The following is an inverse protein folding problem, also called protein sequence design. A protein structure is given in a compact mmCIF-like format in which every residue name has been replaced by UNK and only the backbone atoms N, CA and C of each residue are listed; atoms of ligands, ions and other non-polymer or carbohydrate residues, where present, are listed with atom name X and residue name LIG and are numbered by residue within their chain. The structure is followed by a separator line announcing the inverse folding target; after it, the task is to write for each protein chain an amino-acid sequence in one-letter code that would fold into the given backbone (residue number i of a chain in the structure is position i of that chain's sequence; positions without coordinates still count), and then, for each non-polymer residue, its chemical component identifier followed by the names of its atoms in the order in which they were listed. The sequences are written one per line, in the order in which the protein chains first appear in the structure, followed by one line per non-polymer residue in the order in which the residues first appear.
data_IF_047137449928
#
_entry.id   IF_047137449928
#
_cell.length_a   1.000
_cell.length_b   1.000
_cell.length_c   1.000
_cell.angle_alpha   90.00
_cell.angle_beta   90.00
_cell.angle_gamma   90.00
#
_symmetry.space_group_name_H-M   'P 1'
#
loop_
_entity.id
_entity.type
_entity.pdbx_description
1 polymer ?
#
# COMPACT_ATOMS: atom_id res chain seq x y z
N UNK A 1 -40.45 -7.52 -42.55
CA UNK A 1 -40.25 -7.41 -40.85
C UNK A 1 -39.55 -8.62 -40.66
N UNK A 2 -38.37 -8.45 -40.23
CA UNK A 2 -37.66 -7.67 -39.92
C UNK A 2 -36.22 -8.09 -40.64
N UNK A 3 -35.36 -6.70 -41.50
CA UNK A 3 -34.04 -6.88 -41.91
C UNK A 3 -32.93 -6.75 -40.50
N UNK A 4 -32.17 -7.07 -39.87
CA UNK A 4 -30.67 -6.87 -39.60
C UNK A 4 -29.83 -7.28 -40.34
N UNK A 5 -29.10 -6.17 -41.24
CA UNK A 5 -27.97 -6.49 -41.33
C UNK A 5 -26.67 -6.30 -40.44
N UNK A 6 -26.27 -7.26 -40.28
CA UNK A 6 -24.50 -7.03 -39.03
C UNK A 6 -24.01 -6.24 -40.13
N UNK A 7 -23.78 -5.01 -39.91
CA UNK A 7 -22.46 -4.30 -40.40
C UNK A 7 -21.46 -4.53 -39.67
N UNK A 8 -20.71 -5.49 -40.31
CA UNK A 8 -19.21 -5.45 -39.47
C UNK A 8 -17.90 -4.51 -40.45
N UNK A 9 -18.06 -3.35 -40.45
CA UNK A 9 -17.10 -2.44 -41.10
C UNK A 9 -16.99 -1.47 -39.46
N UNK A 10 -15.62 -1.93 -38.91
CA UNK A 10 -14.60 -0.80 -38.93
C UNK A 10 -13.42 -2.22 -38.66
N UNK A 11 -12.75 -2.84 -39.91
CA UNK A 11 -11.12 -2.85 -39.41
C UNK A 11 -10.71 -1.91 -39.77
N UNK A 12 -10.72 -0.86 -38.96
CA UNK A 12 -10.06 0.08 -38.50
C UNK A 12 -8.51 -0.20 -38.52
N UNK A 13 -7.64 0.09 -39.38
CA UNK A 13 -5.95 -0.39 -38.56
C UNK A 13 -5.82 0.29 -37.63
N UNK A 14 -5.04 -0.48 -36.82
CA UNK A 14 -4.47 -0.66 -35.34
C UNK A 14 -3.31 0.40 -36.18
N UNK A 15 -3.04 1.88 -36.08
CA UNK A 15 -2.37 2.98 -36.32
C UNK A 15 -1.95 2.48 -34.49
N UNK A 16 -1.04 2.71 -34.09
CA UNK A 16 -0.54 2.47 -32.56
C UNK A 16 -1.27 3.47 -31.59
N UNK A 17 -2.35 2.97 -31.14
CA UNK A 17 -2.63 4.15 -30.63
C UNK A 17 -2.16 4.20 -28.79
N UNK A 18 -2.02 5.89 -28.81
CA UNK A 18 -1.28 6.23 -27.52
C UNK A 18 -2.60 5.80 -26.74
N UNK A 19 -2.26 4.59 -25.71
CA UNK A 19 -3.05 4.22 -25.12
C UNK A 19 -3.61 5.09 -23.54
N UNK A 20 -2.61 5.74 -23.04
CA UNK A 20 -2.68 7.31 -22.45
C UNK A 20 -2.91 8.38 -23.21
N UNK A 21 -4.40 8.72 -23.08
CA UNK A 21 -5.13 9.87 -23.64
C UNK A 21 -4.38 11.16 -23.38
N UNK A 22 -5.30 12.31 -23.27
CA UNK A 22 -4.07 13.83 -22.96
C UNK A 22 -4.30 13.89 -21.73
N UNK A 23 -4.18 13.20 -20.95
CA UNK A 23 -4.01 13.03 -19.32
C UNK A 23 -2.23 13.50 -19.22
N UNK A 24 -1.47 14.49 -19.15
CA UNK A 24 0.35 14.85 -18.84
C UNK A 24 0.31 14.06 -17.42
N UNK A 25 1.63 13.68 -17.58
CA UNK A 25 2.31 13.02 -16.53
C UNK A 25 3.93 13.89 -16.44
N UNK A 26 4.66 13.83 -15.21
CA UNK A 26 6.09 14.06 -15.05
C UNK A 26 6.44 12.30 -14.59
N UNK A 27 7.34 11.73 -15.52
CA UNK A 27 7.45 10.45 -15.64
C UNK A 27 9.49 10.66 -15.26
N UNK A 28 9.77 9.67 -14.46
CA UNK A 28 11.17 9.45 -14.64
C UNK A 28 11.66 8.31 -14.19
N UNK A 29 12.57 7.82 -15.14
CA UNK A 29 12.82 6.10 -14.78
C UNK A 29 14.03 5.86 -14.12
N UNK A 30 14.08 5.61 -12.75
CA UNK A 30 15.64 5.07 -12.43
C UNK A 30 15.79 3.77 -12.55
N UNK A 31 16.61 3.26 -13.38
CA UNK A 31 17.30 1.99 -13.99
C UNK A 31 18.75 1.67 -13.44
N UNK A 32 18.15 0.25 -12.54
CA UNK A 32 19.41 -0.32 -12.49
C UNK A 32 20.29 -0.57 -13.21
N UNK A 33 22.06 -0.52 -13.34
CA UNK A 33 22.95 -0.62 -14.16
C UNK A 33 23.81 -1.45 -12.96
N UNK A 34 23.63 -1.79 -12.11
CA UNK A 34 24.13 -2.43 -11.16
C UNK A 34 24.62 -3.71 -11.85
N UNK A 35 25.91 -4.57 -11.24
CA UNK A 35 26.88 -5.40 -11.79
C UNK A 35 26.03 -6.68 -12.03
N UNK A 36 25.05 -7.15 -11.03
CA UNK A 36 23.94 -8.04 -10.51
C UNK A 36 23.17 -8.38 -11.97
N UNK A 37 23.39 -7.14 -12.88
CA UNK A 37 22.11 -7.21 -14.22
C UNK A 37 22.96 -7.29 -15.33
N UNK A 38 23.49 -8.28 -15.95
CA UNK A 38 23.81 -8.26 -17.17
C UNK A 38 24.12 -7.30 -18.42
N UNK A 39 24.86 -6.61 -18.85
CA UNK A 39 24.50 -6.02 -20.49
C UNK A 39 23.07 -6.33 -21.12
N UNK A 40 23.69 -7.30 -21.53
CA UNK A 40 22.00 -8.05 -22.18
C UNK A 40 20.63 -7.77 -21.42
N UNK A 41 20.44 -7.44 -20.04
CA UNK A 41 19.42 -7.60 -19.24
C UNK A 41 19.06 -6.24 -19.04
N UNK A 42 20.43 -5.17 -18.61
CA UNK A 42 19.93 -4.13 -19.14
C UNK A 42 19.42 -3.34 -20.38
N UNK A 43 20.03 -3.59 -21.28
CA UNK A 43 19.17 -3.73 -22.99
C UNK A 43 17.76 -3.86 -22.64
N UNK A 44 17.38 -5.31 -21.67
CA UNK A 44 15.72 -5.63 -22.06
C UNK A 44 15.49 -4.45 -21.36
N UNK A 45 16.35 -3.92 -20.02
CA UNK A 45 15.14 -2.71 -19.06
C UNK A 45 14.89 -1.43 -19.88
N UNK A 46 16.01 -1.23 -20.89
CA UNK A 46 16.33 -0.01 -21.46
C UNK A 46 14.78 -0.32 -22.75
N UNK A 47 14.71 -1.33 -23.09
CA UNK A 47 13.58 -1.44 -24.00
C UNK A 47 12.05 -1.56 -23.56
N UNK A 48 12.12 -1.89 -22.40
CA UNK A 48 10.72 -1.75 -21.62
C UNK A 48 10.94 -0.59 -21.26
N UNK A 49 11.58 0.46 -21.10
CA UNK A 49 11.04 2.26 -20.51
C UNK A 49 11.44 2.39 -21.90
N UNK A 50 11.63 2.06 -22.95
CA UNK A 50 11.37 3.04 -24.68
C UNK A 50 9.85 2.49 -24.60
N UNK A 51 9.66 1.20 -24.70
CA UNK A 51 8.20 0.57 -24.75
C UNK A 51 7.21 1.21 -23.91
N UNK A 52 7.54 1.49 -22.55
CA UNK A 52 6.39 2.25 -21.89
C UNK A 52 6.82 3.52 -22.25
N UNK A 53 7.33 4.22 -22.12
CA UNK A 53 7.79 5.65 -22.64
C UNK A 53 6.55 6.08 -24.59
N UNK A 54 6.74 5.00 -25.62
CA UNK A 54 6.03 4.94 -26.81
C UNK A 54 4.78 4.94 -26.14
N UNK A 55 3.85 4.62 -25.15
CA UNK A 55 2.51 4.43 -24.66
C UNK A 55 1.89 6.03 -24.49
N UNK A 56 2.84 7.18 -24.55
CA UNK A 56 2.59 8.01 -24.07
C UNK A 56 2.99 9.23 -24.84
N UNK A 57 1.71 10.27 -25.14
CA UNK A 57 1.96 11.12 -26.22
C UNK A 57 3.05 12.22 -25.04
N UNK A 58 4.58 12.39 -25.44
CA UNK A 58 5.21 13.09 -25.24
C UNK A 58 5.53 14.40 -25.38
N UNK A 59 5.36 15.70 -24.91
CA UNK A 59 5.53 17.37 -25.17
C UNK A 59 5.50 17.81 -24.19
N UNK A 60 6.23 19.18 -24.81
CA UNK A 60 5.94 20.22 -23.27
C UNK A 60 4.88 20.25 -22.17
N UNK A 61 4.11 20.13 -23.08
CA UNK A 61 2.45 20.11 -22.64
C UNK A 61 2.28 19.07 -22.30
N UNK A 62 2.47 17.94 -22.52
CA UNK A 62 1.76 16.60 -22.38
C UNK A 62 2.79 16.06 -21.29
N UNK A 63 2.94 14.65 -21.32
CA UNK A 63 3.70 13.70 -20.59
C UNK A 63 4.98 14.19 -20.83
N UNK A 64 5.83 14.11 -20.29
CA UNK A 64 7.39 14.39 -19.79
C UNK A 64 8.09 12.99 -19.21
N UNK A 65 9.17 12.72 -19.94
CA UNK A 65 10.26 11.99 -19.23
C UNK A 65 11.41 12.34 -19.04
N UNK A 66 12.07 11.69 -17.97
CA UNK A 66 13.54 11.48 -17.54
C UNK A 66 14.47 10.30 -17.45
N UNK A 67 15.64 10.37 -17.36
CA UNK A 67 15.97 8.96 -17.00
C UNK A 67 17.24 9.07 -16.30
N UNK A 68 17.46 8.19 -15.40
CA UNK A 68 19.12 8.10 -14.59
C UNK A 68 19.17 6.74 -14.58
N UNK A 69 20.31 5.78 -14.66
CA UNK A 69 20.74 5.00 -14.39
C UNK A 69 21.57 4.89 -12.83
N UNK A 70 21.83 3.88 -12.48
CA UNK A 70 22.12 3.83 -11.19
C UNK A 70 22.67 2.35 -10.54
N UNK A 71 24.18 2.57 -10.17
CA UNK A 71 24.60 1.20 -9.91
C UNK A 71 25.49 1.71 -8.34
N UNK A 72 26.75 2.06 -8.19
CA UNK A 72 27.24 2.97 -7.07
C UNK A 72 26.94 3.63 -6.91
N UNK A 73 26.66 4.74 -8.10
CA UNK A 73 26.38 6.12 -7.68
C UNK A 73 25.15 6.25 -8.91
N UNK A 74 24.58 7.73 -8.69
CA UNK A 74 23.75 7.89 -10.08
C UNK A 74 24.63 8.88 -11.64
N UNK A 75 23.67 8.42 -12.07
CA UNK A 75 24.16 8.91 -14.07
C UNK A 75 22.93 9.08 -14.23
N UNK A 76 23.11 10.34 -14.38
CA UNK A 76 21.92 11.35 -15.14
C UNK A 76 21.62 11.15 -16.48
N UNK A 77 21.11 10.67 -17.51
CA UNK A 77 21.21 10.70 -18.89
C UNK A 77 20.19 11.76 -19.32
N UNK A 78 18.83 12.30 -19.05
CA UNK A 78 18.00 13.13 -19.34
C UNK A 78 17.54 13.84 -18.32
N UNK A 79 17.00 14.86 -18.57
CA UNK A 79 16.00 15.60 -17.82
C UNK A 79 14.34 15.24 -18.10
N UNK A 80 13.62 15.73 -17.66
CA UNK A 80 12.06 16.19 -17.95
C UNK A 80 11.38 17.27 -19.49
N UNK A 81 12.62 18.13 -19.01
CA UNK A 81 12.90 19.44 -20.23
C UNK A 81 13.95 19.18 -21.06
N UNK A 82 14.21 19.79 -22.04
CA UNK A 82 15.17 19.91 -22.99
C UNK A 82 15.51 18.61 -23.84
N UNK A 83 14.60 17.53 -23.87
CA UNK A 83 14.66 16.33 -24.20
C UNK A 83 14.99 15.63 -25.60
N UNK A 84 14.18 17.17 -26.26
CA UNK A 84 13.76 16.48 -27.99
C UNK A 84 12.66 15.93 -27.88
N UNK A 85 12.11 15.76 -29.31
CA UNK A 85 10.62 14.85 -30.18
C UNK A 85 10.86 13.91 -28.98
N UNK A 86 9.59 13.10 -29.62
CA UNK A 86 9.96 11.60 -28.75
C UNK A 86 10.51 10.92 -29.03
N UNK A 87 10.93 10.89 -30.52
CA UNK A 87 12.05 10.34 -31.04
C UNK A 87 13.40 10.24 -30.61
N UNK A 88 13.54 11.29 -30.15
CA UNK A 88 15.42 11.75 -29.49
C UNK A 88 15.31 11.02 -28.14
N UNK A 89 14.07 11.21 -27.32
CA UNK A 89 13.85 10.72 -26.06
C UNK A 89 14.15 8.96 -25.97
N UNK A 90 13.27 8.42 -26.98
CA UNK A 90 13.41 6.63 -27.69
C UNK A 90 14.63 6.52 -28.29
N UNK A 91 15.28 7.26 -28.45
CA UNK A 91 16.99 6.68 -29.30
C UNK A 91 17.69 7.41 -27.77
N UNK A 92 17.67 7.87 -26.91
CA UNK A 92 18.23 8.73 -26.16
C UNK A 92 18.00 7.43 -24.76
N UNK A 93 17.03 6.88 -24.72
CA UNK A 93 16.70 5.64 -23.91
C UNK A 93 17.57 4.25 -24.21
N UNK A 94 17.15 4.08 -26.13
CA UNK A 94 17.79 3.13 -26.45
C UNK A 94 19.53 3.26 -25.83
N UNK A 95 20.15 4.42 -26.04
CA UNK A 95 21.68 4.65 -26.28
C UNK A 95 21.95 4.68 -25.11
N UNK A 96 21.56 4.36 -23.92
CA UNK A 96 21.83 4.52 -22.59
C UNK A 96 22.84 3.80 -22.14
N UNK A 97 24.20 3.99 -21.23
CA UNK A 97 25.23 3.18 -21.51
C UNK A 97 25.10 2.28 -19.83
N UNK A 98 25.17 1.24 -20.19
CA UNK A 98 25.36 0.40 -18.88
C UNK A 98 26.64 0.75 -18.35
N UNK A 99 26.83 0.60 -16.70
CA UNK A 99 27.64 1.34 -15.83
C UNK A 99 28.59 0.00 -15.01
N UNK A 100 27.40 -1.13 -14.65
CA UNK A 100 27.95 -2.06 -13.85
C UNK A 100 28.46 -1.25 -12.39
N UNK A 101 28.52 -2.37 -11.33
CA UNK A 101 29.09 -1.88 -9.84
C UNK A 101 28.22 -2.42 -8.99
N UNK A 102 28.05 -1.58 -7.85
CA UNK A 102 27.22 -1.66 -7.01
C UNK A 102 25.72 -1.09 -7.04
N UNK A 103 25.10 -1.61 -5.99
CA UNK A 103 23.42 -1.20 -5.85
C UNK A 103 22.96 -0.25 -5.39
N UNK A 104 23.01 1.08 -5.60
CA UNK A 104 22.58 2.49 -4.17
C UNK A 104 21.66 2.93 -4.71
N UNK A 105 20.65 2.40 -4.09
CA UNK A 105 18.90 2.36 -4.58
C UNK A 105 18.96 3.67 -3.75
N UNK A 106 19.11 4.29 -2.43
CA UNK A 106 19.33 4.82 -1.60
C UNK A 106 19.44 6.32 -2.40
N UNK A 107 20.45 6.04 -3.34
CA UNK A 107 21.13 7.65 -3.97
C UNK A 107 20.47 7.97 -5.51
N UNK A 108 19.57 6.64 -6.09
CA UNK A 108 18.61 6.92 -6.68
C UNK A 108 17.24 7.62 -6.85
N UNK A 109 16.73 7.12 -4.97
CA UNK A 109 15.47 7.94 -4.67
C UNK A 109 15.89 9.27 -4.13
N UNK A 110 17.51 9.37 -3.90
CA UNK A 110 17.36 11.11 -3.44
C UNK A 110 17.50 11.75 -4.77
N UNK A 111 17.83 11.15 -5.70
CA UNK A 111 18.23 12.11 -6.73
C UNK A 111 16.96 12.41 -7.33
N UNK A 112 16.16 11.12 -8.01
CA UNK A 112 14.72 11.17 -7.90
C UNK A 112 13.96 12.56 -7.30
N UNK A 113 13.80 12.47 -6.03
CA UNK A 113 13.66 13.16 -5.26
C UNK A 113 13.62 14.85 -5.56
N UNK A 114 15.09 14.89 -5.07
CA UNK A 114 15.68 16.31 -5.36
C UNK A 114 16.41 17.38 -6.62
N UNK A 115 16.26 15.84 -7.98
CA UNK A 115 16.55 16.85 -9.12
C UNK A 115 15.83 16.51 -10.31
N UNK A 116 15.15 15.00 -9.93
CA UNK A 116 14.55 14.67 -11.39
C UNK A 116 13.01 14.49 -11.19
N UNK A 117 12.21 14.84 -10.00
CA UNK A 117 10.77 15.62 -9.94
C UNK A 117 10.79 16.18 -8.72
N UNK A 118 11.54 17.41 -8.46
CA UNK A 118 11.80 18.37 -7.23
C UNK A 118 10.78 19.54 -8.00
N UNK A 119 9.78 20.08 -7.22
CA UNK A 119 9.18 21.14 -7.80
C UNK A 119 9.28 22.05 -8.63
N UNK A 120 10.42 22.38 -8.51
CA UNK A 120 11.44 23.59 -9.66
C UNK A 120 11.35 22.58 -10.97
N UNK A 121 11.29 21.59 -11.09
CA UNK A 121 11.65 20.76 -12.81
C UNK A 121 9.75 20.10 -13.05
N UNK A 122 9.21 20.25 -12.14
CA UNK A 122 7.97 20.03 -12.32
C UNK A 122 6.84 20.61 -12.90
N UNK A 123 6.11 20.20 -13.12
CA UNK A 123 4.65 21.38 -13.51
C UNK A 123 3.68 20.95 -12.02
N UNK A 124 2.91 22.21 -11.80
CA UNK A 124 2.15 22.25 -10.48
C UNK A 124 0.82 21.39 -11.24
N UNK A 125 0.55 20.61 -10.13
CA UNK A 125 -1.15 19.61 -10.58
C UNK A 125 -0.69 18.76 -11.52
N UNK A 126 0.13 18.58 -11.78
CA UNK A 126 0.66 16.95 -12.94
C UNK A 126 1.32 16.30 -11.82
N UNK A 127 0.58 14.71 -12.00
CA UNK A 127 1.60 13.78 -11.22
C UNK A 127 2.94 13.42 -11.65
N UNK A 128 3.53 13.42 -9.85
CA UNK A 128 4.97 13.06 -10.47
C UNK A 128 5.35 11.26 -9.95
N UNK A 129 6.30 10.85 -11.17
CA UNK A 129 5.81 9.16 -10.93
C UNK A 129 7.20 8.79 -11.28
N UNK A 130 7.78 8.57 -10.41
CA UNK A 130 8.87 7.47 -10.52
C UNK A 130 8.47 6.26 -11.22
N UNK A 131 9.44 5.52 -11.70
CA UNK A 131 9.74 4.18 -12.41
C UNK A 131 10.99 3.60 -12.12
N UNK A 132 10.72 2.93 -10.81
CA UNK A 132 11.88 2.01 -10.17
C UNK A 132 12.57 0.47 -11.03
N UNK A 133 13.55 0.41 -11.39
CA UNK A 133 13.56 -0.92 -12.06
C UNK A 133 14.85 -1.98 -11.74
N UNK A 134 14.76 -2.62 -11.02
CA UNK A 134 15.62 -3.18 -10.11
C UNK A 134 15.67 -4.68 -10.05
N UNK A 135 16.93 -5.79 -9.78
CA UNK A 135 17.20 -6.81 -9.58
C UNK A 135 17.13 -6.70 -7.88
N UNK A 136 17.15 -5.65 -6.84
CA UNK A 136 16.16 -5.61 -5.58
C UNK A 136 17.12 -5.52 -3.98
N UNK A 137 18.73 -5.52 -4.36
CA UNK A 137 19.44 -5.72 -3.19
C UNK A 137 20.35 -4.12 -3.10
N UNK A 138 19.83 -3.12 -2.29
CA UNK A 138 20.27 -2.51 -2.34
C UNK A 138 21.70 -2.51 -1.17
N UNK A 139 23.21 -1.47 -1.00
CA UNK A 139 24.04 -2.27 -0.60
C UNK A 139 23.60 -1.39 1.00
N UNK A 140 22.36 -0.19 0.89
CA UNK A 140 22.08 0.12 2.41
C UNK A 140 20.97 -0.07 2.39
N UNK A 141 20.37 -0.86 2.85
CA UNK A 141 18.85 -0.93 3.17
C UNK A 141 17.99 0.19 4.03
N UNK A 142 18.79 1.00 5.11
CA UNK A 142 18.29 1.53 6.16
C UNK A 142 18.28 3.04 5.42
N UNK A 143 19.47 3.63 4.56
CA UNK A 143 19.28 4.68 3.75
C UNK A 143 18.18 4.98 3.08
N UNK A 144 18.02 3.43 2.39
CA UNK A 144 16.87 3.64 0.86
C UNK A 144 15.43 3.60 1.71
N UNK A 145 15.28 2.77 3.14
CA UNK A 145 14.18 3.14 3.86
C UNK A 145 13.38 4.70 4.12
N UNK A 146 15.04 5.27 4.41
CA UNK A 146 14.41 6.94 4.54
C UNK A 146 14.32 7.68 3.30
N UNK A 147 14.89 7.11 2.41
CA UNK A 147 15.31 8.29 1.41
C UNK A 147 13.35 7.81 0.69
N UNK A 148 12.82 6.50 0.46
CA UNK A 148 11.76 6.54 -0.20
C UNK A 148 10.75 6.65 1.06
N UNK A 149 10.48 7.07 2.35
CA UNK A 149 9.94 7.48 2.91
C UNK A 149 9.99 9.26 2.81
N UNK A 150 11.11 9.91 2.59
CA UNK A 150 11.22 10.82 1.70
C UNK A 150 10.76 11.44 0.37
N UNK A 151 10.18 10.48 -0.21
CA UNK A 151 10.13 10.18 -2.31
C UNK A 151 8.24 10.06 -1.99
N UNK A 152 7.58 9.90 -0.72
CA UNK A 152 6.28 9.51 -0.77
C UNK A 152 5.58 10.83 0.15
N UNK A 153 6.70 11.24 1.28
CA UNK A 153 6.46 13.03 2.09
C UNK A 153 6.68 13.66 0.83
N UNK A 154 7.21 14.07 -0.04
CA UNK A 154 7.46 14.86 -1.15
C UNK A 154 5.95 14.68 -2.15
N UNK A 155 4.91 13.64 -2.00
CA UNK A 155 3.94 13.41 -3.08
C UNK A 155 4.73 12.85 -4.35
N UNK A 156 5.32 12.15 -4.56
CA UNK A 156 6.11 11.46 -5.68
C UNK A 156 5.46 9.84 -5.65
N UNK A 157 4.73 9.38 -6.57
CA UNK A 157 4.28 7.84 -6.95
C UNK A 157 5.18 7.17 -7.35
N UNK A 158 5.78 6.35 -6.72
CA UNK A 158 6.65 5.68 -7.11
C UNK A 158 6.03 3.92 -7.32
N UNK A 159 6.03 3.74 -9.02
CA UNK A 159 6.20 2.14 -9.24
C UNK A 159 7.33 1.78 -9.23
N UNK A 160 7.35 0.16 -8.88
CA UNK A 160 8.77 0.06 -8.75
C UNK A 160 8.30 -1.69 -9.57
N UNK A 161 9.46 -1.91 -10.48
CA UNK A 161 9.68 -3.62 -10.93
C UNK A 161 10.79 -4.64 -10.71
N UNK A 162 10.78 -5.43 -9.44
CA UNK A 162 11.24 -5.68 -9.15
C UNK A 162 11.44 -7.40 -10.02
N UNK A 163 12.67 -7.65 -10.01
CA UNK A 163 13.46 -8.47 -11.21
C UNK A 163 13.56 -9.76 -10.54
N UNK A 164 13.11 -10.99 -10.82
CA UNK A 164 14.19 -12.50 -10.52
C UNK A 164 13.58 -12.63 -8.72
N UNK A 165 14.01 -13.68 -8.79
CA UNK A 165 13.60 -14.47 -6.83
C UNK A 165 14.42 -14.02 -6.38
N UNK A 166 15.52 -13.20 -6.29
CA UNK A 166 16.71 -12.56 -5.03
C UNK A 166 16.08 -11.08 -5.03
N UNK A 167 15.12 -10.99 -5.34
CA UNK A 167 14.52 -9.47 -4.94
C UNK A 167 14.45 -9.22 -3.07
N UNK A 168 14.54 -8.15 -2.64
CA UNK A 168 14.29 -8.12 -1.03
C UNK A 168 12.92 -7.17 -1.00
N UNK A 169 11.31 -8.52 -1.33
CA UNK A 169 10.19 -7.46 -1.33
C UNK A 169 10.43 -6.68 -0.37
N UNK A 170 11.29 -7.25 0.95
CA UNK A 170 10.92 -5.51 2.08
C UNK A 170 11.14 -4.52 1.65
N UNK A 171 12.23 -4.48 0.84
CA UNK A 171 12.66 -3.21 0.30
C UNK A 171 12.00 -2.63 -0.89
N UNK A 172 11.54 -3.42 -1.92
CA UNK A 172 10.88 -2.94 -2.98
C UNK A 172 9.70 -2.10 -2.18
N UNK A 173 9.05 -3.16 -2.13
CA UNK A 173 7.37 -2.96 -0.90
C UNK A 173 7.64 -1.73 0.01
N UNK A 174 8.72 -1.05 0.68
CA UNK A 174 8.40 0.44 1.19
C UNK A 174 9.13 1.57 0.25
N UNK A 175 9.80 0.88 -1.20
CA UNK A 175 9.87 2.14 -2.27
C UNK A 175 8.51 2.23 -2.91
N UNK A 176 7.86 1.33 -3.21
CA UNK A 176 6.88 1.19 -3.84
C UNK A 176 5.75 2.32 -2.95
N UNK A 177 4.86 2.63 -3.95
CA UNK A 177 3.87 3.70 -3.16
C UNK A 177 2.55 2.65 -2.84
N UNK A 178 1.71 3.31 -2.00
CA UNK A 178 0.80 2.15 -0.99
C UNK A 178 -0.79 2.64 -1.81
N UNK A 179 -1.44 1.40 -2.01
CA UNK A 179 -1.60 0.24 -1.98
C UNK A 179 -0.14 -0.57 -2.74
N UNK A 180 0.77 -1.28 -1.89
CA UNK A 180 1.82 -1.83 -3.00
C UNK A 180 1.33 -2.72 -3.83
N UNK A 181 0.18 -3.37 -4.09
CA UNK A 181 -0.35 -4.27 -5.43
C UNK A 181 -0.73 -3.50 -5.97
N UNK A 182 -0.50 -2.14 -6.27
CA UNK A 182 -0.97 -1.62 -7.23
C UNK A 182 0.35 -0.86 -8.28
N UNK A 183 1.44 -0.53 -7.40
CA UNK A 183 2.83 0.05 -7.89
C UNK A 183 3.86 -1.08 -7.38
N UNK A 184 3.90 -2.04 -7.18
CA UNK A 184 4.83 -3.12 -7.44
C UNK A 184 4.12 -4.38 -7.92
N UNK A 185 5.36 -4.42 -9.28
CA UNK A 185 5.58 -5.16 -10.10
C UNK A 185 6.94 -6.54 -10.04
N UNK A 186 6.38 -7.36 -9.93
CA UNK A 186 7.21 -8.75 -9.88
C UNK A 186 7.65 -9.68 -10.39
N UNK A 187 8.68 -9.82 -11.48
CA UNK A 187 8.56 -10.74 -12.69
C UNK A 187 9.34 -11.57 -12.15
N UNK A 188 9.65 -12.67 -12.38
CA UNK A 188 10.25 -13.67 -12.61
C UNK A 188 12.22 -13.59 -13.07
N UNK A 189 12.04 -12.99 -14.51
CA UNK A 189 13.52 -12.71 -15.53
C UNK A 189 12.97 -11.35 -16.26
N UNK A 190 13.92 -10.43 -16.77
CA UNK A 190 14.07 -9.72 -17.49
C UNK A 190 13.22 -10.10 -19.31
N UNK A 191 12.99 -11.27 -19.77
CA UNK A 191 12.22 -11.75 -20.62
C UNK A 191 10.88 -11.13 -20.17
N UNK A 192 10.53 -11.15 -18.98
CA UNK A 192 9.07 -11.16 -18.88
C UNK A 192 8.74 -9.17 -18.24
N UNK A 193 9.48 -8.49 -19.13
CA UNK A 193 9.52 -7.39 -19.10
C UNK A 193 8.37 -7.04 -20.09
N UNK A 194 8.40 -7.37 -21.50
CA UNK A 194 7.69 -7.19 -21.94
C UNK A 194 5.73 -7.33 -21.36
N UNK A 195 5.46 -8.37 -20.85
CA UNK A 195 4.19 -8.89 -20.02
C UNK A 195 3.45 -7.53 -18.86
N UNK A 196 3.99 -7.09 -18.90
CA UNK A 196 3.65 -5.86 -17.91
C UNK A 196 3.62 -4.51 -18.14
N UNK A 197 4.38 -4.19 -19.35
CA UNK A 197 4.52 -2.72 -20.14
C UNK A 197 2.72 -2.26 -20.14
N UNK A 198 2.02 -3.14 -20.94
CA UNK A 198 0.83 -2.21 -20.87
C UNK A 198 0.22 -1.93 -19.98
N UNK A 199 0.43 -2.82 -18.68
CA UNK A 199 -0.47 -2.68 -17.03
C UNK A 199 -0.56 -1.56 -16.35
N UNK A 200 1.51 -1.31 -16.59
CA UNK A 200 2.48 -0.13 -16.24
C UNK A 200 1.93 1.15 -16.68
N UNK A 201 1.94 1.10 -18.02
CA UNK A 201 1.23 2.32 -18.79
C UNK A 201 -0.04 2.79 -18.00
N UNK A 202 -0.83 1.42 -18.21
CA UNK A 202 -2.26 1.90 -18.16
C UNK A 202 -2.36 2.44 -16.62
N UNK A 203 -1.60 2.00 -15.47
CA UNK A 203 -1.61 1.99 -14.19
C UNK A 203 -0.77 3.38 -14.09
N UNK A 204 0.18 3.98 -14.86
CA UNK A 204 0.47 5.19 -14.24
C UNK A 204 -0.18 6.29 -15.17
N UNK A 205 -1.07 6.00 -15.85
CA UNK A 205 -2.16 6.98 -16.65
C UNK A 205 -3.30 7.45 -16.19
N UNK A 206 -3.56 6.46 -14.83
CA UNK A 206 -4.80 6.86 -13.95
C UNK A 206 -4.35 7.31 -12.62
N UNK A 207 -3.01 7.91 -12.61
CA UNK A 207 -2.29 8.30 -11.40
C UNK A 207 -2.99 10.10 -11.15
N UNK A 208 -3.62 10.03 -9.70
CA UNK A 208 -3.58 11.36 -9.87
C UNK A 208 -2.57 12.09 -9.13
N UNK A 209 -2.51 13.57 -9.64
CA UNK A 209 -1.70 14.60 -8.78
C UNK A 209 -1.67 14.38 -7.31
N UNK A 210 -0.45 13.79 -6.43
CA UNK A 210 -0.79 14.09 -5.46
C UNK A 210 -1.25 15.16 -4.51
N UNK A 211 -1.92 15.26 -3.95
CA UNK A 211 -2.61 16.62 -3.33
C UNK A 211 -1.42 17.45 -2.37
N UNK A 212 -1.18 18.68 -2.78
CA UNK A 212 -0.24 19.20 -2.11
C UNK A 212 -0.46 18.92 -0.66
N UNK A 213 0.55 18.83 0.32
CA UNK A 213 0.84 18.34 1.82
C UNK A 213 0.26 19.69 2.17
N UNK A 214 -0.94 19.78 2.81
CA UNK A 214 -1.47 20.92 3.53
C UNK A 214 -0.64 21.96 3.71
N UNK A 215 -0.09 22.86 2.50
CA UNK A 215 0.57 24.60 2.68
C UNK A 215 -0.76 25.16 3.74
N UNK A 216 -0.25 26.46 4.52
CA UNK A 216 -1.05 26.20 6.03
C UNK A 216 -2.56 26.94 5.22
N UNK A 217 -3.71 26.29 5.03
CA UNK A 217 -4.60 26.86 4.22
C UNK A 217 -5.71 27.61 5.21
N UNK A 218 -6.09 28.72 4.26
CA UNK A 218 -6.96 29.54 4.82
C UNK A 218 -7.95 28.98 5.95
N UNK A 219 -8.42 30.24 6.91
CA UNK A 219 -9.41 30.22 7.84
C UNK A 219 -10.93 29.11 7.40
N UNK A 220 -11.29 29.55 5.77
CA UNK A 220 -12.50 29.28 5.46
C UNK A 220 -12.33 27.96 4.91
N UNK A 221 -11.01 27.41 4.41
CA UNK A 221 -10.76 25.94 4.13
C UNK A 221 -10.60 25.30 5.26
N UNK A 222 -9.71 25.30 6.42
CA UNK A 222 -10.58 24.75 7.56
C UNK A 222 -11.62 24.35 7.72
N UNK A 223 -12.54 25.13 8.01
CA UNK A 223 -14.36 25.38 8.36
C UNK A 223 -14.47 23.84 7.82
N UNK A 224 -14.26 23.64 6.28
CA UNK A 224 -14.94 22.64 5.05
C UNK A 224 -13.89 21.38 5.74
N UNK A 225 -12.42 21.65 5.61
CA UNK A 225 -12.10 20.09 6.16
C UNK A 225 -12.20 19.90 7.40
N UNK A 226 -12.47 20.54 8.82
CA UNK A 226 -13.26 20.04 9.76
C UNK A 226 -14.58 19.41 9.58
N UNK A 227 -15.13 19.89 8.76
CA UNK A 227 -16.83 19.35 8.25
C UNK A 227 -16.26 18.04 7.57
N UNK A 228 -15.38 17.50 7.15
CA UNK A 228 -14.79 16.16 6.62
C UNK A 228 -14.54 15.71 7.83
N UNK A 229 -14.08 15.65 8.49
CA UNK A 229 -13.04 14.88 9.51
C UNK A 229 -14.26 14.75 11.06
N UNK A 230 -15.09 15.28 10.70
CA UNK A 230 -16.43 15.56 11.68
C UNK A 230 -17.50 14.58 11.00
N UNK A 231 -17.65 14.49 9.70
CA UNK A 231 -18.43 13.35 9.00
C UNK A 231 -17.73 11.82 9.25
N UNK A 232 -18.56 11.32 10.22
CA UNK A 232 -18.15 9.91 10.51
C UNK A 232 -17.96 8.59 9.34
N UNK A 233 -17.13 7.90 9.62
CA UNK A 233 -16.75 6.95 8.34
C UNK A 233 -18.01 6.04 8.18
N UNK A 234 -18.49 6.36 6.97
CA UNK A 234 -20.01 5.62 6.29
C UNK A 234 -19.39 4.75 5.48
N UNK A 235 -19.20 3.27 5.75
CA UNK A 235 -18.45 2.42 4.58
C UNK A 235 -19.35 1.85 3.36
N UNK A 236 -19.47 1.63 2.18
CA UNK A 236 -20.06 1.31 1.00
C UNK A 236 -20.80 0.33 1.01
N UNK A 237 -20.58 -0.59 2.15
CA UNK A 237 -20.42 -2.02 2.45
C UNK A 237 -20.84 -2.06 4.06
N UNK A 238 -22.01 -3.31 4.61
CA UNK A 238 -22.51 -3.14 5.91
C UNK A 238 -20.89 -3.64 6.41
N UNK A 239 -20.16 -3.44 7.61
CA UNK A 239 -19.45 -4.60 7.96
C UNK A 239 -19.84 -4.84 9.53
N UNK A 240 -18.95 -5.66 9.81
CA UNK A 240 -18.84 -6.49 11.36
C UNK A 240 -17.36 -6.82 11.82
N UNK A 241 -17.08 -5.41 12.95
CA UNK A 241 -15.95 -6.12 12.88
C UNK A 241 -15.72 -6.14 14.90
N UNK A 242 -14.64 -7.38 14.67
CA UNK A 242 -14.60 -8.08 16.00
C UNK A 242 -13.02 -7.86 16.17
N UNK A 243 -13.16 -6.72 17.78
CA UNK A 243 -12.01 -6.29 17.97
C UNK A 243 -10.72 -7.79 19.01
N UNK A 244 -9.89 -8.27 18.79
CA UNK A 244 -9.05 -8.84 19.36
C UNK A 244 -7.96 -8.91 20.44
N UNK A 245 -7.73 -8.89 21.25
CA UNK A 245 -6.69 -7.45 22.57
C UNK A 245 -5.51 -9.04 22.92
N UNK A 246 -4.69 -9.41 22.46
CA UNK A 246 -3.37 -10.42 23.45
C UNK A 246 -3.30 -9.33 24.49
N UNK A 247 -4.04 -9.66 25.91
CA UNK A 247 -3.27 -8.86 27.17
C UNK A 247 -2.35 -9.92 27.88
N UNK A 248 -2.23 -11.16 27.09
CA UNK A 248 -1.30 -12.00 28.30
C UNK A 248 0.06 -11.48 27.70
N UNK A 249 1.20 -11.12 29.22
CA UNK A 249 2.24 -10.38 29.31
C UNK A 249 2.57 -8.89 28.93
N UNK A 250 1.12 -8.24 28.33
CA UNK A 250 1.11 -6.81 28.18
C UNK A 250 0.80 -5.62 29.46
N UNK A 251 -0.13 -6.86 30.22
CA UNK A 251 -0.39 -5.88 31.97
C UNK A 251 -1.44 -5.11 31.89
N UNK A 252 -2.37 -4.64 32.43
CA UNK A 252 -3.35 -3.70 33.17
C UNK A 252 -3.28 -2.05 32.18
N UNK A 253 -2.56 -1.78 32.70
CA UNK A 253 -1.65 -0.59 32.17
C UNK A 253 -1.70 -0.48 30.65
N UNK A 254 -1.32 -1.55 29.93
CA UNK A 254 -0.90 -0.89 28.76
C UNK A 254 -2.13 -1.81 27.74
N UNK A 255 -3.31 -2.51 28.26
CA UNK A 255 -4.75 -2.78 27.96
C UNK A 255 -5.45 -2.01 28.05
N UNK A 256 -5.25 -0.85 28.85
CA UNK A 256 -6.13 0.11 28.49
C UNK A 256 -5.48 1.33 27.55
N UNK A 257 -4.33 1.45 27.17
CA UNK A 257 -4.45 2.02 26.27
C UNK A 257 -4.59 1.80 24.89
N UNK A 258 -4.70 0.32 24.91
CA UNK A 258 -5.02 -0.69 23.21
C UNK A 258 -6.61 -0.20 23.72
N UNK A 259 -7.06 -0.18 24.21
CA UNK A 259 -8.80 -0.29 24.37
C UNK A 259 -9.00 1.46 24.42
N UNK A 260 -8.52 2.37 24.71
CA UNK A 260 -8.51 3.65 24.45
C UNK A 260 -8.48 4.24 23.02
N UNK A 261 -7.46 3.23 22.32
CA UNK A 261 -7.36 3.28 21.18
C UNK A 261 -8.15 2.67 20.09
N UNK A 262 -8.97 1.98 20.49
CA UNK A 262 -10.09 1.23 20.00
C UNK A 262 -11.08 1.71 20.00
N UNK A 263 -10.99 2.87 21.22
CA UNK A 263 -12.27 3.86 21.47
C UNK A 263 -12.34 5.10 20.99
N UNK A 264 -11.07 5.51 20.11
CA UNK A 264 -10.90 6.52 19.58
C UNK A 264 -11.31 6.57 18.06
N UNK A 265 -10.86 5.09 17.81
CA UNK A 265 -10.89 4.74 16.33
C UNK A 265 -12.28 4.37 16.36
N UNK A 266 -13.21 3.69 17.16
CA UNK A 266 -14.65 3.36 17.00
C UNK A 266 -15.39 4.87 16.97
N UNK A 267 -14.75 6.07 17.72
CA UNK A 267 -15.65 7.37 17.23
C UNK A 267 -16.06 8.30 15.66
N UNK A 268 -14.89 7.53 15.09
CA UNK A 268 -14.57 8.41 13.78
C UNK A 268 -15.60 7.17 12.87
N UNK A 269 -16.34 6.12 13.41
CA UNK A 269 -16.96 5.02 12.69
C UNK A 269 -19.21 5.50 12.83
N UNK A 270 -19.35 5.78 11.80
CA UNK A 270 -20.50 5.96 11.98
C UNK A 270 -21.87 4.74 11.99
N UNK A 271 -21.82 4.51 13.12
CA UNK A 271 -22.59 3.41 13.80
C UNK A 271 -23.89 3.57 13.67
N UNK A 272 -24.17 4.89 13.25
CA UNK A 272 -25.68 5.70 13.57
C UNK A 272 -26.83 5.04 12.91
N UNK A 273 -26.22 4.48 11.35
CA UNK A 273 -27.50 3.67 10.58
C UNK A 273 -27.50 2.26 10.60
N UNK A 274 -26.61 1.85 11.53
CA UNK A 274 -26.37 0.35 12.10
C UNK A 274 -25.32 0.07 10.78
N UNK A 275 -24.80 0.21 9.88
CA UNK A 275 -24.30 -0.39 8.89
C UNK A 275 -23.13 -1.20 8.98
N UNK A 276 -22.42 -0.49 10.57
CA UNK A 276 -21.61 -0.40 11.43
C UNK A 276 -21.66 -1.26 12.80
N UNK A 277 -21.51 -2.92 12.79
CA UNK A 277 -21.92 -3.40 13.67
C UNK A 277 -20.29 -3.67 14.52
N UNK A 278 -20.41 -3.53 16.16
CA UNK A 278 -18.57 -4.03 16.87
C UNK A 278 -18.88 -4.92 17.97
N UNK A 279 -17.85 -5.55 17.70
CA UNK A 279 -17.86 -6.54 19.14
C UNK A 279 -16.35 -6.68 19.45
N UNK A 280 -16.42 -6.84 20.60
CA UNK A 280 -15.04 -6.52 21.82
C UNK A 280 -14.69 -8.36 22.06
N UNK A 281 -13.50 -9.05 21.85
CA UNK A 281 -13.61 -10.50 22.16
C UNK A 281 -12.01 -10.26 23.51
N UNK A 282 -12.88 -10.83 24.77
CA UNK A 282 -12.00 -10.86 25.52
C UNK A 282 -12.29 -12.60 26.46
N UNK A 283 -11.43 -12.74 27.08
CA UNK A 283 -12.06 -14.12 27.46
C UNK A 283 -12.49 -13.56 29.26
N UNK A 284 -13.60 -14.28 29.88
CA UNK A 284 -13.55 -14.61 31.20
C UNK A 284 -14.25 -15.92 31.38
N UNK A 285 -13.68 -16.86 32.16
CA UNK A 285 -14.44 -17.86 32.95
C UNK A 285 -14.77 -17.39 33.87
N UNK A 286 -15.63 -16.88 34.48
CA UNK A 286 -16.59 -16.67 35.35
C UNK A 286 -17.75 -16.29 34.77
N UNK A 287 -19.22 -16.75 35.75
CA UNK A 287 -20.36 -15.87 35.39
C UNK A 287 -20.37 -14.37 35.59
N UNK A 288 -20.55 -13.87 34.31
CA UNK A 288 -20.02 -11.86 34.30
C UNK A 288 -20.29 -11.50 32.43
N UNK A 289 -20.94 -12.23 32.11
CA UNK A 289 -21.02 -11.82 30.69
C UNK A 289 -20.47 -10.69 30.28
N UNK A 290 -19.37 -10.08 29.23
CA UNK A 290 -19.49 -8.92 28.10
C UNK A 290 -20.43 -9.33 27.33
N UNK A 291 -21.29 -8.18 26.68
CA UNK A 291 -22.18 -8.40 25.96
C UNK A 291 -21.38 -9.38 25.05
N UNK A 292 -21.98 -10.64 24.50
CA UNK A 292 -21.87 -11.75 23.55
C UNK A 292 -22.75 -10.86 22.24
N UNK A 293 -23.02 -9.20 22.33
CA UNK A 293 -24.23 -8.81 21.43
C UNK A 293 -23.33 -7.63 20.78
N UNK A 294 -23.34 -7.74 19.25
CA UNK A 294 -22.88 -7.06 18.13
C UNK A 294 -23.37 -5.66 18.80
N UNK A 295 -23.12 -4.69 18.95
CA UNK A 295 -23.77 -3.37 19.35
C UNK A 295 -22.99 -2.23 17.94
N UNK A 296 -24.52 -1.16 17.32
CA UNK A 296 -23.89 -0.24 17.09
C UNK A 296 -24.08 0.98 18.26
N UNK A 297 -24.31 0.60 19.35
CA UNK A 297 -24.45 2.09 20.67
C UNK A 297 -22.61 2.14 20.82
N UNK A 298 -22.55 3.20 20.50
CA UNK A 298 -20.74 3.67 21.31
C UNK A 298 -21.05 3.98 22.72
N UNK A 299 -22.12 3.78 23.71
CA UNK A 299 -22.21 3.78 25.05
C UNK A 299 -21.52 1.86 25.70
N UNK A 300 -22.55 1.31 24.49
CA UNK A 300 -22.21 -0.04 25.31
C UNK A 300 -20.87 -0.55 24.50
N UNK A 301 -20.84 -0.26 23.34
CA UNK A 301 -18.97 -0.29 23.04
C UNK A 301 -17.87 0.05 24.03
N UNK A 302 -18.35 1.21 24.61
CA UNK A 302 -16.88 1.43 25.11
C UNK A 302 -17.26 1.20 26.94
N UNK A 303 -18.21 1.05 27.09
CA UNK A 303 -18.90 -0.18 28.13
C UNK A 303 -17.98 -1.45 27.93
N UNK A 304 -18.03 -2.05 26.92
CA UNK A 304 -17.36 -3.57 26.73
C UNK A 304 -15.80 -3.35 27.12
N UNK A 305 -15.18 -1.84 26.66
CA UNK A 305 -13.94 -1.87 26.31
C UNK A 305 -13.37 -1.97 28.19
N UNK A 306 -13.65 -1.93 29.20
CA UNK A 306 -13.42 -1.13 30.50
C UNK A 306 -13.06 -2.64 31.05
N UNK A 307 -13.60 -3.83 31.01
CA UNK A 307 -13.56 -5.47 31.95
C UNK A 307 -12.68 -6.05 30.61
N UNK A 308 -11.41 -6.66 31.33
CA UNK A 308 -10.48 -7.06 30.17
C UNK A 308 -9.92 -8.46 31.00
N UNK A 309 -10.10 -9.68 30.53
CA UNK A 309 -9.61 -10.55 31.20
C UNK A 309 -8.72 -11.67 30.34
N UNK A 310 -7.83 -12.34 30.52
CA UNK A 310 -6.99 -13.19 29.50
C UNK A 310 -7.23 -14.44 29.64
N UNK A 311 -6.76 -14.73 28.13
CA UNK A 311 -7.32 -16.55 27.64
C UNK A 311 -5.21 -16.56 27.16
N UNK A 312 -5.83 -17.90 26.59
CA UNK A 312 -4.52 -17.72 25.62
C UNK A 312 -4.43 -17.12 23.95
N UNK A 313 -3.59 -16.86 23.55
CA UNK A 313 -4.15 -16.56 22.24
C UNK A 313 -4.84 -16.88 20.90
N UNK A 314 -4.71 -18.43 21.14
CA UNK A 314 -5.74 -19.37 19.88
C UNK A 314 -6.92 -19.20 20.45
N UNK A 315 -7.04 -19.12 22.10
CA UNK A 315 -8.59 -19.21 22.07
C UNK A 315 -9.36 -17.91 21.41
N UNK A 316 -8.55 -16.30 21.81
CA UNK A 316 -9.15 -15.16 21.38
C UNK A 316 -9.36 -15.33 19.54
N UNK A 317 -8.33 -15.88 19.06
CA UNK A 317 -8.73 -16.09 17.61
C UNK A 317 -9.89 -16.88 17.56
N UNK A 318 -9.74 -17.79 18.05
CA UNK A 318 -11.24 -18.87 17.73
C UNK A 318 -12.45 -18.47 18.29
N UNK A 319 -13.01 -17.59 19.46
CA UNK A 319 -13.93 -16.60 19.91
C UNK A 319 -14.10 -15.69 18.39
N UNK A 320 -12.71 -14.93 18.30
CA UNK A 320 -13.23 -13.45 17.29
C UNK A 320 -13.98 -14.14 15.45
N UNK A 321 -13.36 -15.82 15.30
CA UNK A 321 -13.77 -16.22 13.90
C UNK A 321 -15.06 -17.21 14.57
N UNK A 322 -15.36 -17.57 15.18
CA UNK A 322 -16.90 -17.74 15.84
C UNK A 322 -17.95 -16.87 15.71
N UNK A 323 -17.64 -15.90 16.37
CA UNK A 323 -18.55 -14.28 16.21
C UNK A 323 -18.64 -14.01 14.88
N UNK A 324 -17.37 -13.66 14.37
CA UNK A 324 -17.13 -13.16 12.78
C UNK A 324 -18.11 -13.86 12.06
N UNK A 325 -18.17 -15.62 11.90
CA UNK A 325 -18.78 -16.34 11.43
C UNK A 325 -20.69 -16.13 11.39
N UNK A 326 -21.00 -15.88 12.94
CA UNK A 326 -22.99 -15.49 13.16
C UNK A 326 -22.92 -14.04 12.74
N UNK A 327 -21.94 -13.57 11.84
CA UNK A 327 -22.03 -11.98 11.73
C UNK A 327 -22.64 -12.22 10.33
N UNK A 328 -23.77 -10.76 10.65
CA UNK A 328 -24.40 -10.21 9.21
C UNK A 328 -24.01 -10.95 7.65
N UNK A 329 -25.06 -11.88 7.11
CA UNK A 329 -24.48 -12.11 5.59
C UNK A 329 -24.19 -11.37 5.16
N UNK A 330 -24.70 -9.78 4.65
CA UNK A 330 -24.33 -8.88 4.21
C UNK A 330 -23.14 -7.82 4.47
N UNK A 331 -23.05 -8.04 5.51
CA UNK A 331 -21.95 -7.13 6.10
C UNK A 331 -20.13 -8.13 5.83
N UNK A 332 -19.33 -6.95 5.26
CA UNK A 332 -17.79 -7.86 5.46
C UNK A 332 -17.58 -8.11 6.51
N UNK A 333 -16.88 -9.03 7.08
CA UNK A 333 -16.71 -9.73 8.12
C UNK A 333 -15.00 -9.15 8.45
N UNK A 334 -14.74 -8.84 9.20
CA UNK A 334 -13.64 -7.74 10.11
C UNK A 334 -13.01 -8.60 11.12
N UNK A 335 -11.64 -9.17 11.59
CA UNK A 335 -11.03 -9.35 12.50
C UNK A 335 -9.91 -8.62 12.77
N UNK A 336 -9.84 -7.42 14.22
CA UNK A 336 -8.68 -6.79 14.25
C UNK A 336 -7.51 -7.30 15.37
N UNK A 337 -6.81 -7.73 15.02
CA UNK A 337 -6.39 -8.42 16.92
C UNK A 337 -4.94 -7.85 16.73
N UNK A 338 -5.11 -7.24 18.45
CA UNK A 338 -3.63 -6.94 18.78
C UNK A 338 -2.85 -7.68 19.29
N UNK A 339 -1.44 -7.80 19.22
CA UNK A 339 -0.50 -8.75 19.54
C UNK A 339 0.95 -7.90 20.00
N UNK A 340 1.07 -8.43 21.05
CA UNK A 340 2.16 -7.71 21.95
C UNK A 340 3.85 -8.65 21.69
N UNK A 341 3.17 -9.99 22.38
CA UNK A 341 4.60 -11.00 22.32
C UNK A 341 4.19 -12.13 21.13
N UNK A 342 5.77 -13.05 21.15
CA UNK A 342 6.31 -13.87 20.12
C UNK A 342 4.77 -15.32 20.70
N UNK A 343 4.56 -15.84 19.83
CA UNK A 343 3.96 -16.80 20.01
C UNK A 343 4.67 -18.61 19.94
N UNK A 344 4.41 -18.23 21.23
CA UNK A 344 4.84 -20.40 21.53
C UNK A 344 4.86 -21.41 19.80
N UNK A 345 5.64 -22.19 19.54
CA UNK A 345 4.96 -23.11 18.58
C UNK A 345 3.55 -23.78 18.70
N UNK A 346 3.12 -24.48 20.11
CA UNK A 346 2.09 -24.82 20.18
C UNK A 346 0.85 -23.96 20.34
N UNK A 347 0.84 -22.35 20.13
CA UNK A 347 -0.16 -21.01 20.25
C UNK A 347 -0.07 -20.79 18.42
N UNK A 348 1.31 -21.28 18.09
CA UNK A 348 1.16 -20.63 16.60
C UNK A 348 0.51 -21.76 15.72
N UNK A 349 0.83 -22.90 16.15
CA UNK A 349 0.01 -24.03 15.07
C UNK A 349 -1.74 -23.81 15.57
N UNK A 350 -1.94 -23.88 16.46
CA UNK A 350 -3.81 -23.78 17.07
C UNK A 350 -4.12 -22.02 16.50
N UNK A 351 -3.35 -20.95 16.59
CA UNK A 351 -3.57 -20.43 15.80
C UNK A 351 -4.28 -20.22 14.37
N UNK A 352 -2.82 -20.60 13.62
CA UNK A 352 -2.78 -20.90 11.89
C UNK A 352 -3.95 -21.47 11.78
N UNK A 353 -4.43 -22.43 12.45
CA UNK A 353 -5.96 -23.36 11.78
C UNK A 353 -6.95 -22.62 11.63
N UNK A 354 -7.04 -21.97 13.32
CA UNK A 354 -8.05 -20.96 13.44
C UNK A 354 -8.30 -19.52 12.36
N UNK A 355 -6.84 -19.19 11.79
CA UNK A 355 -6.62 -18.52 10.90
C UNK A 355 -7.40 -19.14 9.40
N UNK A 356 -6.88 -20.67 9.12
CA UNK A 356 -7.44 -21.14 8.24
C UNK A 356 -9.21 -20.94 7.74
N UNK A 357 -9.70 -21.44 9.33
CA UNK A 357 -10.89 -21.70 8.85
C UNK A 357 -11.53 -20.39 8.84
N UNK A 358 -11.09 -19.14 9.31
CA UNK A 358 -11.50 -17.88 9.20
C UNK A 358 -11.26 -17.39 7.58
N UNK A 359 -9.75 -17.74 7.06
CA UNK A 359 -9.96 -17.72 5.50
C UNK A 359 -11.34 -18.24 4.61
N UNK A 360 -11.77 -19.60 4.95
CA UNK A 360 -12.71 -20.29 4.46
C UNK A 360 -14.04 -20.04 5.08
N UNK A 361 -14.29 -19.02 6.02
CA UNK A 361 -15.43 -18.01 6.24
C UNK A 361 -15.22 -16.72 5.89
N UNK A 362 -14.19 -16.48 4.79
CA UNK A 362 -14.08 -15.27 4.15
C UNK A 362 -14.18 -13.60 5.15
N UNK A 363 -13.13 -14.16 6.35
CA UNK A 363 -13.09 -13.18 7.24
C UNK A 363 -12.07 -12.26 6.64
N UNK A 364 -11.69 -11.33 7.12
CA UNK A 364 -10.46 -10.60 6.59
C UNK A 364 -10.11 -10.37 8.15
N UNK A 365 -8.48 -10.83 8.47
CA UNK A 365 -7.75 -10.42 9.45
C UNK A 365 -6.60 -9.31 9.56
N UNK A 366 -6.76 -8.45 9.95
CA UNK A 366 -5.68 -7.20 10.58
C UNK A 366 -5.20 -8.16 11.86
N UNK A 367 -3.49 -7.58 12.14
CA UNK A 367 -2.73 -7.99 13.11
C UNK A 367 -1.67 -6.82 13.35
N UNK A 368 -2.25 -6.32 14.55
CA UNK A 368 -1.50 -4.95 14.76
C UNK A 368 -0.17 -5.30 16.09
N UNK A 369 0.81 -5.74 15.49
CA UNK A 369 2.02 -5.55 16.67
C UNK A 369 2.67 -4.88 17.09
N UNK A 370 2.61 -4.90 18.49
CA UNK A 370 2.85 -4.08 19.05
C UNK A 370 4.38 -4.38 19.88
N UNK A 371 5.58 -2.84 19.64
CA UNK A 371 7.06 -3.23 20.07
C UNK A 371 7.70 -4.34 19.39
N UNK A 372 9.00 -4.15 19.60
CA UNK A 372 9.60 -5.52 19.02
C UNK A 372 10.03 -6.85 19.44
N UNK A 373 9.15 -7.07 20.49
CA UNK A 373 8.97 -8.56 20.93
C UNK A 373 7.37 -9.35 20.10
N UNK A 374 7.23 -9.11 19.00
CA UNK A 374 6.62 -9.70 17.90
C UNK A 374 7.30 -9.82 16.13
N UNK A 375 6.99 -11.52 16.54
CA UNK A 375 8.12 -11.95 15.59
C UNK A 375 6.76 -12.20 14.16
N UNK A 376 7.47 -10.85 13.16
CA UNK A 376 6.53 -10.21 12.26
C UNK A 376 6.37 -11.42 10.89
N UNK A 377 7.14 -12.66 11.26
CA UNK A 377 6.97 -13.38 9.98
C UNK A 377 5.85 -14.59 10.75
N UNK A 378 5.53 -14.75 12.11
CA UNK A 378 4.56 -15.29 12.48
C UNK A 378 3.63 -14.19 12.34
N UNK A 379 3.73 -12.94 12.60
CA UNK A 379 2.27 -12.32 12.43
C UNK A 379 1.72 -12.11 11.06
N UNK A 380 2.66 -11.86 10.11
CA UNK A 380 1.89 -11.87 8.84
C UNK A 380 1.15 -13.15 8.28
N UNK A 381 1.52 -14.32 9.00
CA UNK A 381 1.22 -16.06 8.91
C UNK A 381 -0.58 -15.56 9.08
N UNK A 382 -1.02 -14.64 10.33
CA UNK A 382 -1.88 -14.63 10.87
C UNK A 382 -3.13 -13.91 10.05
N UNK A 383 -2.76 -13.15 8.80
CA UNK A 383 -3.54 -12.17 7.67
C UNK A 383 -3.95 -13.39 7.15
N UNK A 384 -5.02 -12.27 6.58
CA UNK A 384 -6.13 -13.12 5.63
C UNK A 384 -6.47 -12.13 4.15
N UNK A 385 -7.05 -12.51 3.55
CA UNK A 385 -7.29 -12.19 2.20
C UNK A 385 -7.81 -10.55 2.15
N UNK A 386 -7.89 -9.54 2.63
CA UNK A 386 -8.20 -8.26 3.03
C UNK A 386 -7.35 -7.89 4.41
N UNK A 387 -6.91 -8.32 5.25
CA UNK A 387 -5.91 -7.96 6.29
C UNK A 387 -5.24 -7.39 5.99
N UNK A 388 -4.16 -6.84 6.88
CA UNK A 388 -2.89 -6.53 6.76
C UNK A 388 -2.26 -6.95 8.08
N UNK A 389 -0.95 -6.97 8.29
CA UNK A 389 -0.09 -6.94 9.48
C UNK A 389 0.37 -4.98 9.72
N UNK A 390 0.10 -5.05 10.64
CA UNK A 390 0.51 -3.53 10.91
C UNK A 390 1.74 -3.48 12.32
N UNK A 391 2.85 -2.92 12.25
CA UNK A 391 3.66 -3.06 13.01
C UNK A 391 3.87 -1.50 14.06
N UNK A 392 3.79 -1.51 14.85
CA UNK A 392 3.93 -0.47 15.90
C UNK A 392 4.90 -0.27 17.32
N UNK A 393 6.39 0.51 16.83
CA UNK A 393 7.31 0.61 17.93
C UNK A 393 6.90 0.50 18.97
N UNK A 394 5.77 1.17 19.52
CA UNK A 394 5.05 0.52 21.13
C UNK A 394 3.77 1.71 21.09
N UNK A 395 3.22 1.94 22.34
CA UNK A 395 1.98 1.73 22.62
C UNK A 395 1.57 3.71 22.20
N UNK A 396 2.62 3.93 22.48
CA UNK A 396 2.76 5.50 22.11
C UNK A 396 2.35 5.96 20.48
N UNK A 397 2.57 4.87 19.79
CA UNK A 397 2.14 4.88 18.76
C UNK A 397 1.31 4.49 17.88
N UNK A 398 0.00 4.05 18.74
CA UNK A 398 -1.20 3.62 18.10
C UNK A 398 -1.76 4.37 17.19
N UNK A 399 -1.83 5.64 17.18
CA UNK A 399 -2.26 7.10 16.80
C UNK A 399 -1.95 6.38 15.49
N UNK A 400 -0.78 6.24 15.04
CA UNK A 400 -0.02 6.18 13.71
C UNK A 400 -0.91 5.17 13.05
N UNK A 401 -1.36 3.89 13.24
CA UNK A 401 -2.06 2.96 12.79
C UNK A 401 -3.80 3.60 12.99
N UNK A 402 -4.18 3.84 13.73
CA UNK A 402 -5.26 4.05 13.86
C UNK A 402 -6.05 4.84 12.29
N UNK A 403 -5.39 5.79 12.05
CA UNK A 403 -5.64 6.70 10.85
C UNK A 403 -5.25 5.85 9.68
N UNK A 404 -4.69 5.03 9.36
CA UNK A 404 -4.04 4.00 8.57
C UNK A 404 -5.63 2.88 8.36
N UNK A 405 -5.68 2.78 9.40
CA UNK A 405 -6.88 1.52 9.84
C UNK A 405 -8.33 2.02 9.42
N UNK A 406 -8.56 3.62 9.73
CA UNK A 406 -9.61 4.13 9.50
C UNK A 406 -9.85 3.80 7.73
N UNK A 407 -8.59 4.45 7.56
CA UNK A 407 -9.06 4.83 5.73
C UNK A 407 -9.51 3.15 4.98
N UNK A 408 -8.31 1.72 5.68
CA UNK A 408 -8.54 0.58 5.33
C UNK A 408 -9.99 0.73 5.16
N UNK A 409 -10.70 0.87 6.73
CA UNK A 409 -12.02 0.02 6.66
C UNK A 409 -12.88 1.23 6.60
N UNK A 410 -12.94 2.69 5.98
CA UNK A 410 -13.91 3.12 5.36
C UNK A 410 -13.98 3.09 3.44
N UNK A 411 -12.37 1.95 3.13
CA UNK A 411 -12.88 1.85 2.10
C UNK A 411 -13.10 0.31 1.44
N UNK A 412 -13.84 -0.57 2.80
CA UNK A 412 -14.29 -1.65 2.41
C UNK A 412 -16.16 -1.47 1.50
#
# INVERSE_FOLDING_TARGET
MFIIAVIVSIFGLCRGSDLCGSNPAEIFFALDSSGSISLFNFQKELEFAKDVTSMFEIADDKTRVGLVTFSDTVYPQFNLRGSGSKSDILDAIRNTKYNGGGTNTAEALAYLREKGLSRSKTREGIPRIAIVITDGQSQNMTATFIEAAKVHDDGIIAFVVGIGAQVDMSELSVIATKPTKKFLFTIDDFDALPSIRELLAVEACKVEPATPKPEILSDEEVAEQELRLYNKCSPKRSMDIAFAVDSAGMGVSNTKIITRSISNLTDHLDLSNGRISIATVSSGCSAGSFSDEWSSDPNVIKKNLVDFQVPRFSEIMRDMRLRLGNGRSDASRIGIIFMYEQLSNAEMQKSFLEMRRAKFQKISIFVIGIGKHVDSKQAKGLVTEMGQFLEVSGFDNLNDIEEQLLLQLCTF
#
